data_IF_840677464806
#
_entry.id   IF_840677464806
#
_cell.length_a   1.000
_cell.length_b   1.000
_cell.length_c   1.000
_cell.angle_alpha   90.00
_cell.angle_beta   90.00
_cell.angle_gamma   90.00
#
_symmetry.space_group_name_H-M   'P 1'
#
loop_
_entity.id
_entity.type
_entity.pdbx_description
1 polymer ?
#
# COMPACT_ATOMS: atom_id res chain seq x y z
N UNK A 1 -10.50 -17.25 0.42
CA UNK A 1 -9.59 -16.07 1.16
C UNK A 1 -11.21 -14.73 0.74
N UNK A 2 -11.54 -14.00 2.33
CA UNK A 2 -12.24 -13.73 2.25
C UNK A 2 -11.57 -11.51 2.01
N UNK A 3 -11.51 -11.72 0.89
CA UNK A 3 -11.29 -10.35 0.51
C UNK A 3 -12.96 -9.02 0.80
N UNK A 4 -12.82 -8.86 2.21
CA UNK A 4 -13.72 -7.74 2.31
C UNK A 4 -12.54 -6.46 3.11
N UNK A 5 -12.18 -6.37 2.76
CA UNK A 5 -10.81 -5.32 2.90
C UNK A 5 -11.73 -4.20 2.89
N UNK A 6 -12.11 -3.94 4.40
CA UNK A 6 -12.40 -2.70 4.25
C UNK A 6 -12.40 -1.44 3.62
N UNK A 7 -12.90 -0.47 3.64
CA UNK A 7 -12.40 0.44 3.07
C UNK A 7 -11.56 1.33 3.43
N UNK A 8 -10.00 2.01 3.43
CA UNK A 8 -9.06 2.46 3.98
C UNK A 8 -9.44 3.92 4.14
N UNK A 9 -9.15 4.42 5.08
CA UNK A 9 -9.62 5.58 4.90
C UNK A 9 -8.23 6.68 5.43
N UNK A 10 -8.25 7.10 3.33
CA UNK A 10 -6.76 7.63 3.08
C UNK A 10 -6.56 9.30 4.29
N UNK A 11 -7.89 9.79 5.07
CA UNK A 11 -7.18 10.47 5.72
C UNK A 11 -6.62 10.29 6.71
N UNK A 12 -6.40 8.97 7.22
CA UNK A 12 -5.23 8.92 8.64
C UNK A 12 -3.90 8.43 8.09
N UNK A 13 -3.81 8.52 6.33
CA UNK A 13 -2.42 7.50 5.57
C UNK A 13 -1.68 9.19 5.67
N UNK A 14 -0.59 8.81 6.06
CA UNK A 14 0.46 9.32 6.48
C UNK A 14 1.52 8.83 5.28
N UNK A 15 1.82 8.05 5.28
CA UNK A 15 3.17 7.26 4.61
C UNK A 15 2.59 6.20 3.64
N UNK A 16 3.13 6.08 2.70
CA UNK A 16 2.57 4.50 2.08
C UNK A 16 4.23 4.35 1.30
N UNK A 17 4.15 2.91 1.73
CA UNK A 17 5.34 2.35 1.44
C UNK A 17 4.94 0.84 0.41
N UNK A 18 5.84 0.89 -0.78
CA UNK A 18 5.77 0.32 -1.45
C UNK A 18 6.45 -1.00 -1.63
N UNK A 19 6.67 -1.68 -1.93
CA UNK A 19 7.56 -2.99 -1.51
C UNK A 19 7.07 -3.86 -3.36
N UNK A 20 8.48 -3.45 -3.54
CA UNK A 20 9.12 -4.05 -5.08
C UNK A 20 9.55 -5.65 -4.93
N UNK A 21 9.03 -6.61 -5.94
CA UNK A 21 10.36 -7.81 -6.05
C UNK A 21 11.51 -7.81 -6.15
N UNK A 22 12.12 -8.37 -5.43
CA UNK A 22 13.42 -8.30 -5.32
C UNK A 22 14.04 -7.86 -4.04
N UNK A 23 12.77 -7.60 -2.88
CA UNK A 23 13.48 -6.68 -1.83
C UNK A 23 13.41 -5.08 -1.36
N UNK A 24 13.39 -4.34 -3.05
CA UNK A 24 13.69 -2.99 -2.72
C UNK A 24 12.15 -2.25 -2.32
N UNK A 25 12.02 -1.40 -1.60
CA UNK A 25 10.93 -0.27 -1.12
C UNK A 25 11.03 0.91 -1.40
N UNK A 26 10.13 1.66 -1.57
CA UNK A 26 9.65 3.08 -2.15
C UNK A 26 8.80 3.30 -0.85
N UNK A 27 9.38 4.71 0.19
CA UNK A 27 8.45 5.64 0.60
C UNK A 27 8.09 6.56 -0.18
N UNK A 28 6.93 6.67 -0.43
CA UNK A 28 5.86 8.03 -0.74
C UNK A 28 4.98 8.65 0.00
N UNK A 29 5.08 9.81 0.08
CA UNK A 29 4.03 10.67 0.97
C UNK A 29 2.23 10.24 0.17
N UNK A 30 1.21 10.16 0.74
CA UNK A 30 0.45 9.91 0.45
C UNK A 30 -0.72 10.59 -0.79
N UNK A 31 0.44 11.55 -1.10
CA UNK A 31 -0.11 12.17 -2.32
C UNK A 31 0.24 11.86 -3.33
N UNK A 32 0.91 10.50 -3.58
CA UNK A 32 1.44 9.51 -4.67
C UNK A 32 0.48 8.29 -5.14
N UNK A 33 -0.46 8.47 -4.84
CA UNK A 33 -1.78 6.55 -5.11
C UNK A 33 -1.87 6.82 -6.53
N UNK A 34 -1.36 7.73 -7.25
CA UNK A 34 -1.15 7.24 -8.90
C UNK A 34 -0.23 6.46 -9.13
N UNK A 35 0.57 6.21 -8.57
CA UNK A 35 2.15 5.74 -9.01
C UNK A 35 1.50 3.91 -8.64
N UNK A 36 0.40 3.71 -7.61
CA UNK A 36 -0.08 2.73 -7.12
C UNK A 36 -0.69 1.58 -8.24
N UNK A 37 -1.48 2.41 -9.35
CA UNK A 37 -2.19 1.94 -10.22
C UNK A 37 -1.36 0.76 -11.47
N UNK A 38 -0.41 1.79 -11.66
CA UNK A 38 0.73 1.08 -12.58
C UNK A 38 1.35 -0.13 -12.30
N UNK A 39 1.40 -0.77 -11.06
CA UNK A 39 2.30 -2.41 -10.81
C UNK A 39 1.42 -2.97 -10.45
N UNK A 40 -0.33 -2.92 -10.16
CA UNK A 40 -1.72 -3.84 -10.03
C UNK A 40 -1.21 -4.01 -8.70
N UNK A 41 -2.54 -3.71 -8.70
CA UNK A 41 -3.13 -4.36 -7.04
C UNK A 41 -2.68 -5.58 -6.62
N UNK A 42 -1.50 -6.20 -6.14
CA UNK A 42 -1.54 -7.43 -5.70
C UNK A 42 -1.95 -7.30 -4.01
N UNK A 43 -1.43 -6.96 -2.80
CA UNK A 43 -2.06 -6.78 -1.41
C UNK A 43 -1.13 -5.67 -0.89
N UNK A 44 -2.45 -5.64 0.11
CA UNK A 44 -2.57 -4.28 0.63
C UNK A 44 -2.49 -4.35 2.31
N UNK A 45 -1.57 -3.60 3.36
CA UNK A 45 -1.28 -4.19 4.66
C UNK A 45 -1.38 -2.85 5.02
N UNK A 46 -3.04 -2.74 6.12
CA UNK A 46 -3.19 -1.30 6.28
C UNK A 46 -2.84 -0.93 7.56
N UNK A 47 -1.97 -0.41 8.15
CA UNK A 47 -1.66 0.05 10.00
C UNK A 47 -2.34 1.53 9.68
N UNK A 48 -2.54 2.03 9.02
CA UNK A 48 -2.74 3.42 9.15
C UNK A 48 -3.34 4.01 10.42
N UNK A 49 -4.51 3.15 11.11
CA UNK A 49 -5.03 3.36 12.55
C UNK A 49 -3.52 3.30 13.43
N UNK A 50 -2.64 2.87 13.22
CA UNK A 50 -1.29 2.42 14.23
C UNK A 50 -0.49 3.88 14.42
N UNK A 51 -0.09 3.71 12.89
CA UNK A 51 1.16 4.72 12.51
C UNK A 51 0.65 5.88 11.92
N UNK A 52 -0.25 5.33 10.56
CA UNK A 52 -0.50 6.30 9.31
C UNK A 52 -0.09 5.69 8.39
N UNK A 53 0.47 4.78 8.24
CA UNK A 53 1.06 3.96 6.55
C UNK A 53 -0.02 2.72 6.35
N UNK A 54 0.82 2.44 5.06
CA UNK A 54 -0.19 1.23 4.18
C UNK A 54 1.22 0.73 4.01
N UNK A 55 1.43 -0.68 3.60
CA UNK A 55 2.24 -1.14 3.00
C UNK A 55 1.77 -1.77 1.63
N UNK A 56 2.08 -1.41 0.72
CA UNK A 56 1.61 -2.00 -0.93
C UNK A 56 2.70 -2.84 -1.21
N UNK A 57 1.71 -4.36 -2.13
CA UNK A 57 3.01 -5.05 -2.19
C UNK A 57 1.93 -5.64 -3.49
N UNK A 58 2.82 -5.13 -4.75
CA UNK A 58 2.63 -5.19 -6.44
C UNK A 58 2.40 -6.81 -6.76
N UNK A 59 1.57 -7.05 -7.42
CA UNK A 59 1.25 -7.93 -7.85
C UNK A 59 2.62 -8.95 -8.08
N UNK A 60 2.48 -10.10 -8.29
CA UNK A 60 3.77 -10.71 -8.35
C UNK A 60 5.23 -10.84 -7.05
N UNK A 61 4.21 -9.69 -6.32
CA UNK A 61 5.45 -10.07 -5.14
C UNK A 61 4.26 -11.00 -3.97
N UNK A 62 4.74 -12.12 -3.92
CA UNK A 62 4.13 -13.26 -2.65
C UNK A 62 5.06 -14.16 -2.36
#
# INVERSE_FOLDING_TARGET
>A
MNLLTKPIDMSKVRTIVCHLPGGQAYVLQAEGLELFLEHGVGRICDTSDIDGTIHFFPRGNA
#
